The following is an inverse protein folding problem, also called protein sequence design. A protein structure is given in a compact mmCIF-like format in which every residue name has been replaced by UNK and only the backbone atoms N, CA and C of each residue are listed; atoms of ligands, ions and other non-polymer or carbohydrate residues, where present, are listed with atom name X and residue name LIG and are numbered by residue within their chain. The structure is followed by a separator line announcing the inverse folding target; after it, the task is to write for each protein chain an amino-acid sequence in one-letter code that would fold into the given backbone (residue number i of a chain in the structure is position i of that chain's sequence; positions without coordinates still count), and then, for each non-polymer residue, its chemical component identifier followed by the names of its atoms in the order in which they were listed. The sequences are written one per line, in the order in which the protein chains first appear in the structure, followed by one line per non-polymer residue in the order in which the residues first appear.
data_IF_723085210497
#
_entry.id   IF_723085210497
#
_cell.length_a   1.000
_cell.length_b   1.000
_cell.length_c   1.000
_cell.angle_alpha   90.00
_cell.angle_beta   90.00
_cell.angle_gamma   90.00
#
_symmetry.space_group_name_H-M   'P 1'
#
loop_
_entity.id
_entity.type
_entity.pdbx_description
1 polymer ?
#
# COMPACT_ATOMS: atom_id res chain seq x y z
N UNK A 1 1.65 20.97 -4.02
CA UNK A 1 0.55 20.43 -4.35
C UNK A 1 0.83 18.87 -4.44
N UNK A 2 0.20 17.74 -3.48
CA UNK A 2 1.12 16.51 -4.03
C UNK A 2 -0.28 15.84 -4.69
N UNK A 3 0.15 15.02 -5.49
CA UNK A 3 -0.70 13.90 -6.24
C UNK A 3 -1.50 13.06 -5.24
N UNK A 4 -2.41 12.59 -5.90
CA UNK A 4 -3.75 11.88 -4.98
C UNK A 4 -2.66 10.76 -4.10
N UNK A 5 -2.88 10.02 -3.32
CA UNK A 5 -2.10 8.93 -2.67
C UNK A 5 -3.25 8.77 -1.61
N UNK A 6 -3.18 6.97 -1.54
CA UNK A 6 -3.41 6.40 -0.28
C UNK A 6 -2.52 4.70 -0.43
N UNK A 7 -3.06 4.36 0.84
CA UNK A 7 -2.39 3.19 1.34
C UNK A 7 -3.72 2.19 2.01
N UNK A 8 -3.81 0.97 1.01
CA UNK A 8 -4.89 -0.02 1.33
C UNK A 8 -3.81 -1.34 2.40
N UNK A 9 -4.51 -1.07 3.60
CA UNK A 9 -4.09 -1.84 4.90
C UNK A 9 -5.25 -3.11 5.20
N UNK A 10 -5.24 -4.04 5.53
CA UNK A 10 -6.44 -4.76 6.15
C UNK A 10 -6.25 -4.75 7.77
N UNK A 11 -7.18 -4.92 8.20
CA UNK A 11 -7.51 -5.64 9.84
C UNK A 11 -6.50 -6.28 10.49
N UNK A 12 -6.53 -7.13 9.81
CA UNK A 12 -5.31 -8.36 9.79
C UNK A 12 -4.74 -9.25 8.40
N UNK A 13 -4.07 -9.87 8.12
CA UNK A 13 -3.86 -10.90 6.96
C UNK A 13 -4.51 -11.70 6.61
N UNK A 14 -4.81 -11.68 5.15
CA UNK A 14 -5.76 -12.24 4.27
C UNK A 14 -7.02 -11.79 4.48
N UNK A 15 -7.46 -10.37 4.61
CA UNK A 15 -8.27 -9.97 4.16
C UNK A 15 -9.05 -9.38 2.79
N UNK A 16 -7.90 -9.81 2.11
CA UNK A 16 -8.86 -9.70 0.37
C UNK A 16 -8.03 -8.17 0.07
N UNK A 17 -6.83 -7.88 0.41
CA UNK A 17 -6.30 -7.01 0.55
C UNK A 17 -5.55 -6.31 -0.55
N UNK A 18 -5.23 -7.60 -1.57
CA UNK A 18 -4.22 -7.82 -2.56
C UNK A 18 -5.45 -7.82 -3.59
N UNK A 19 -5.95 -8.19 -3.91
CA UNK A 19 -7.31 -8.22 -4.26
C UNK A 19 -8.17 -6.45 -4.70
N UNK A 20 -8.16 -6.10 -3.91
CA UNK A 20 -8.51 -4.63 -4.12
C UNK A 20 -7.87 -3.74 -4.35
N UNK A 21 -6.51 -4.08 -3.89
CA UNK A 21 -5.24 -2.97 -4.95
C UNK A 21 -4.68 -3.52 -5.97
N UNK A 22 -5.47 -4.80 -6.27
CA UNK A 22 -5.01 -5.09 -8.05
C UNK A 22 -6.13 -4.28 -8.85
N UNK A 23 -6.98 -4.24 -8.09
CA UNK A 23 -8.96 -4.21 -8.94
C UNK A 23 -8.62 -2.75 -9.20
N UNK A 24 -8.58 -1.65 -8.33
CA UNK A 24 -7.72 -0.23 -7.94
C UNK A 24 -6.69 -0.04 -9.20
N UNK A 25 -5.40 -0.21 -9.22
CA UNK A 25 -4.54 -0.68 -10.05
C UNK A 25 -5.37 -0.49 -11.54
N UNK A 26 -5.97 -1.38 -11.87
CA UNK A 26 -6.44 -2.32 -13.11
C UNK A 26 -7.10 -1.06 -13.40
N UNK A 27 -8.22 -0.49 -12.44
CA UNK A 27 -9.40 -0.24 -13.52
C UNK A 27 -9.49 1.61 -13.07
N UNK A 28 -8.28 1.94 -12.54
CA UNK A 28 -7.91 3.52 -12.27
C UNK A 28 -7.03 3.63 -14.07
N UNK A 29 -6.21 2.42 -14.34
CA UNK A 29 -5.13 2.58 -15.43
C UNK A 29 -5.96 2.13 -16.53
N UNK A 30 -7.60 1.95 -16.69
CA UNK A 30 -8.24 1.88 -17.87
C UNK A 30 -9.10 2.96 -18.27
N UNK A 31 -9.43 3.62 -17.21
CA UNK A 31 -9.59 5.00 -16.88
C UNK A 31 -8.34 6.05 -17.44
N UNK A 32 -7.56 5.55 -17.95
CA UNK A 32 -6.48 6.64 -18.78
C UNK A 32 -5.54 7.71 -17.31
N UNK A 33 -5.65 6.71 -16.56
CA UNK A 33 -4.90 7.61 -15.06
C UNK A 33 -3.53 6.56 -15.22
N UNK A 34 -2.35 7.60 -15.05
CA UNK A 34 -0.92 7.26 -14.92
C UNK A 34 -1.60 6.92 -12.78
N UNK A 35 -1.00 5.47 -12.72
CA UNK A 35 -1.14 4.96 -11.41
C UNK A 35 0.14 4.44 -10.97
N UNK A 36 0.85 4.78 -10.46
CA UNK A 36 2.09 4.54 -9.57
C UNK A 36 1.40 3.81 -8.27
N UNK A 37 2.04 2.01 -8.31
CA UNK A 37 1.91 1.07 -7.35
C UNK A 37 3.25 1.37 -6.49
N UNK A 38 3.18 0.63 -5.32
CA UNK A 38 4.37 0.54 -4.48
C UNK A 38 4.05 -0.28 -3.17
N UNK A 39 4.49 -1.17 -2.86
CA UNK A 39 4.24 -2.27 -2.36
C UNK A 39 5.40 -1.84 -0.61
N UNK A 40 4.60 -2.21 0.53
CA UNK A 40 5.31 -2.32 1.79
C UNK A 40 6.01 -3.19 2.42
N UNK A 41 7.43 -3.21 2.30
CA UNK A 41 8.33 -4.51 2.71
C UNK A 41 8.87 -5.17 1.57
N UNK A 42 9.97 -6.20 1.72
CA UNK A 42 10.52 -6.64 1.11
C UNK A 42 9.55 -8.45 0.08
N UNK A 43 8.78 -7.46 -1.02
CA UNK A 43 8.05 -8.73 -1.47
C UNK A 43 8.23 -8.71 -3.18
N UNK A 44 8.05 -10.06 -3.45
CA UNK A 44 8.77 -10.30 -4.86
C UNK A 44 7.94 -10.43 -5.57
N UNK A 45 6.42 -10.96 -4.75
CA UNK A 45 5.38 -10.82 -6.05
C UNK A 45 4.01 -10.46 -6.11
N UNK A 46 3.64 -9.51 -5.14
CA UNK A 46 2.50 -8.75 -5.21
C UNK A 46 3.38 -7.63 -5.86
N UNK A 47 4.78 -7.20 -5.72
CA UNK A 47 5.21 -6.10 -6.91
C UNK A 47 5.17 -6.27 -8.24
N UNK A 48 5.07 -7.58 -8.54
CA UNK A 48 4.94 -8.06 -10.16
C UNK A 48 3.34 -7.88 -10.87
N UNK A 49 2.56 -8.20 -9.80
CA UNK A 49 1.17 -7.95 -10.15
C UNK A 49 0.34 -6.61 -10.11
N UNK A 50 1.17 -6.18 -9.27
CA UNK A 50 0.70 -4.80 -8.96
C UNK A 50 1.06 -4.18 -10.61
N UNK A 51 2.35 -4.00 -11.22
CA UNK A 51 3.50 -3.54 -12.12
C UNK A 51 2.28 -3.89 -13.40
N UNK A 52 1.88 -5.09 -13.35
CA UNK A 52 1.05 -5.84 -14.74
C UNK A 52 -0.39 -4.73 -14.58
N UNK A 53 -0.72 -4.81 -13.19
CA UNK A 53 -2.46 -4.06 -13.47
C UNK A 53 -2.13 -2.21 -13.66
N UNK A 54 -1.71 -2.04 -12.77
CA UNK A 54 -1.00 -0.33 -13.36
C UNK A 54 -0.47 -0.07 -14.60
N UNK A 55 0.16 -1.12 -15.40
CA UNK A 55 1.29 -0.93 -16.46
C UNK A 55 2.62 0.10 -16.05
N UNK A 56 2.76 0.06 -14.59
CA UNK A 56 3.96 1.39 -14.13
C UNK A 56 4.53 0.43 -13.25
N UNK A 57 6.14 0.15 -13.39
CA UNK A 57 7.07 -0.16 -12.29
C UNK A 57 6.44 -0.19 -10.61
N UNK A 58 6.53 -1.44 -9.91
CA UNK A 58 6.03 -1.21 -8.82
C UNK A 58 7.33 -0.91 -7.74
N UNK A 59 7.39 -0.24 -6.66
CA UNK A 59 8.80 -0.58 -5.94
C UNK A 59 7.85 -0.97 -4.49
N UNK A 60 9.24 -1.59 -3.80
CA UNK A 60 9.08 -2.04 -2.66
C UNK A 60 9.75 -0.29 -1.64
N UNK A 61 8.34 -0.01 -0.52
CA UNK A 61 8.94 0.75 0.78
C UNK A 61 9.28 -0.23 1.83
N UNK A 62 10.20 -0.38 1.76
CA UNK A 62 10.60 -1.44 3.04
C UNK A 62 11.47 -0.64 4.62
N UNK A 63 10.41 -0.05 5.66
CA UNK A 63 10.97 0.29 6.64
C UNK A 63 11.87 -0.08 7.18
N UNK A 64 12.43 -1.81 7.14
CA UNK A 64 13.12 -2.09 7.85
C UNK A 64 14.26 -1.92 7.53
N UNK A 65 14.57 -2.34 6.12
CA UNK A 65 15.74 -1.60 5.18
C UNK A 65 16.17 -0.68 4.83
N UNK A 66 15.24 0.47 4.79
CA UNK A 66 15.42 2.01 4.30
C UNK A 66 15.26 2.84 5.73
N UNK A 67 15.73 3.92 5.36
CA UNK A 67 15.77 4.96 6.25
C UNK A 67 14.44 5.59 5.81
N UNK A 68 14.11 6.35 6.77
CA UNK A 68 12.88 7.24 6.46
C UNK A 68 13.33 8.48 5.48
N UNK A 69 14.44 8.94 5.34
CA UNK A 69 14.50 9.67 4.29
C UNK A 69 14.83 8.75 2.75
N UNK A 70 15.43 7.60 2.62
CA UNK A 70 14.95 6.56 1.43
C UNK A 70 14.13 6.41 0.99
N UNK A 71 12.60 5.95 1.83
CA UNK A 71 11.58 6.22 1.23
C UNK A 71 10.77 7.23 0.63
N UNK A 72 10.96 8.56 1.56
CA UNK A 72 10.82 9.73 0.65
C UNK A 72 11.16 9.81 -0.43
N UNK A 73 12.42 9.75 -0.76
CA UNK A 73 12.89 9.84 -1.90
C UNK A 73 12.52 9.25 -2.79
N UNK A 74 12.54 8.01 -2.72
CA UNK A 74 11.83 6.88 -3.53
C UNK A 74 10.31 7.02 -3.68
N UNK A 75 9.74 7.39 -2.60
CA UNK A 75 8.09 7.75 -3.14
C UNK A 75 8.16 9.19 -4.18
N UNK A 76 8.69 9.77 -3.50
CA UNK A 76 8.26 11.52 -4.60
C UNK A 76 9.20 11.19 -6.13
N UNK A 77 10.16 10.29 -6.20
CA UNK A 77 10.64 10.51 -7.15
C UNK A 77 9.79 9.22 -8.64
N UNK A 78 9.07 8.20 -7.37
CA UNK A 78 8.64 7.13 -8.43
C UNK A 78 7.23 7.61 -8.64
N UNK A 79 6.35 8.32 -7.75
CA UNK A 79 5.10 9.18 -7.81
C UNK A 79 5.31 10.52 -8.78
N UNK A 80 6.41 11.03 -9.30
CA UNK A 80 6.34 12.22 -10.22
C UNK A 80 5.72 11.72 -11.09
N UNK A 81 5.23 12.47 -11.95
CA UNK A 81 4.41 12.24 -12.87
C UNK A 81 3.16 11.49 -12.82
N UNK A 82 2.43 10.56 -11.67
CA UNK A 82 1.72 10.03 -11.66
C UNK A 82 0.33 10.53 -11.05
N UNK A 83 -0.81 10.37 -12.09
CA UNK A 83 -2.06 10.93 -11.24
C UNK A 83 -2.65 10.66 -10.20
N UNK A 84 -2.28 9.39 -9.65
CA UNK A 84 -2.56 8.93 -8.24
C UNK A 84 -1.57 7.65 -8.04
N UNK A 85 -1.08 7.65 -6.72
CA UNK A 85 -0.12 6.63 -6.25
C UNK A 85 -1.21 5.37 -5.03
N UNK A 86 -0.64 4.57 -5.46
CA UNK A 86 -0.98 3.47 -4.65
C UNK A 86 -0.02 2.52 -3.67
N UNK A 87 -0.09 2.65 -2.18
CA UNK A 87 0.91 1.54 -1.51
C UNK A 87 0.13 0.51 -1.17
N UNK A 88 0.46 -0.17 -1.61
CA UNK A 88 -0.22 -1.49 -0.75
C UNK A 88 0.14 -2.14 0.51
N UNK A 89 -0.44 -2.04 1.61
CA UNK A 89 0.52 -2.53 2.91
C UNK A 89 0.50 -4.08 3.02
N UNK A 90 1.25 -4.27 4.10
CA UNK A 90 1.57 -5.76 4.31
C UNK A 90 0.61 -5.90 5.96
N UNK A 91 0.39 -7.48 6.50
CA UNK A 91 -0.30 -7.73 7.42
C UNK A 91 -1.51 -7.24 7.30
N UNK A 92 -1.32 -6.61 9.10
CA UNK A 92 -2.59 -5.74 9.74
C UNK A 92 -2.05 -4.59 9.60
N UNK A 93 -2.41 -3.47 9.58
CA UNK A 93 -2.56 -1.97 10.13
C UNK A 93 -1.56 -1.68 11.15
N UNK A 94 -1.38 -1.95 12.07
CA UNK A 94 -0.55 -1.61 13.25
C UNK A 94 0.47 -2.95 13.44
N UNK A 95 0.51 -3.77 12.77
CA UNK A 95 1.81 -5.06 12.32
C UNK A 95 2.98 -4.42 11.98
N UNK A 96 4.22 -4.79 13.01
CA UNK A 96 5.42 -4.75 12.32
C UNK A 96 6.47 -5.40 13.24
N UNK A 97 7.68 -5.70 12.85
CA UNK A 97 8.73 -6.41 13.75
C UNK A 97 8.99 -4.85 14.90
N UNK A 98 8.79 -4.04 14.47
CA UNK A 98 9.57 -2.79 16.03
C UNK A 98 8.35 -2.85 17.02
N UNK A 99 8.67 -3.10 18.31
CA UNK A 99 7.52 -2.98 19.89
C UNK A 99 6.76 -1.64 18.96
N UNK A 100 7.78 -0.78 19.29
CA UNK A 100 7.12 0.83 19.17
C UNK A 100 5.86 0.97 18.14
N UNK A 101 5.54 -0.03 16.57
CA UNK A 101 4.69 0.19 15.69
C UNK A 101 5.88 1.07 14.62
N UNK A 102 7.06 1.75 14.62
CA UNK A 102 7.36 2.67 14.11
C UNK A 102 7.66 1.72 12.22
N UNK A 103 7.88 1.16 12.50
CA UNK A 103 7.88 0.01 10.57
C UNK A 103 6.13 -0.56 10.25
N UNK A 104 5.53 0.19 11.50
CA UNK A 104 3.95 -0.69 10.53
C UNK A 104 3.59 -0.13 9.06
N UNK A 105 2.58 -0.44 8.71
CA UNK A 105 1.60 0.20 7.48
C UNK A 105 0.89 1.83 8.56
N UNK A 106 0.60 2.10 9.97
CA UNK A 106 -0.10 3.15 10.09
C UNK A 106 1.36 4.47 10.39
N UNK A 107 2.39 3.61 10.62
CA UNK A 107 3.52 4.73 10.63
C UNK A 107 3.93 4.78 9.29
N UNK A 108 4.19 4.23 8.47
CA UNK A 108 3.83 4.60 6.91
C UNK A 108 2.88 5.74 6.48
N UNK A 109 1.61 5.37 6.89
CA UNK A 109 0.76 6.52 6.51
C UNK A 109 1.28 7.66 6.78
N UNK A 110 1.72 7.93 8.19
CA UNK A 110 1.34 9.06 8.65
C UNK A 110 2.86 9.53 7.76
N UNK A 111 3.97 8.83 7.56
CA UNK A 111 5.42 9.69 7.34
C UNK A 111 4.61 10.26 5.87
N UNK A 112 4.13 9.12 4.92
CA UNK A 112 3.70 9.94 3.67
C UNK A 112 2.83 10.65 3.63
N UNK A 113 1.91 11.06 4.38
CA UNK A 113 0.72 11.47 4.35
C UNK A 113 -0.26 10.63 3.57
N UNK A 114 -0.87 9.13 3.74
CA UNK A 114 -1.41 8.44 3.00
C UNK A 114 -2.75 8.42 3.81
N UNK A 115 -4.15 9.00 3.04
CA UNK A 115 -5.46 8.41 3.51
C UNK A 115 -5.18 6.50 3.89
N UNK A 116 -6.04 6.30 4.89
CA UNK A 116 -6.01 4.70 4.68
C UNK A 116 -7.43 4.19 4.24
N UNK A 117 -7.15 3.13 3.35
CA UNK A 117 -8.34 2.39 2.91
C UNK A 117 -8.34 1.02 3.10
N UNK A 118 -8.88 0.54 4.20
CA UNK A 118 -8.92 -0.41 5.56
C UNK A 118 -9.85 -1.56 5.23
N UNK A 119 -9.53 -2.57 4.59
CA UNK A 119 -9.93 -4.15 4.07
C UNK A 119 -10.38 -4.89 5.10
N UNK A 120 -11.38 -5.38 5.55
CA UNK A 120 -12.65 -5.76 6.52
C UNK A 120 -12.88 -7.27 6.25
N UNK A 121 -12.65 -8.32 6.37
CA UNK A 121 -13.22 -9.20 6.27
C UNK A 121 -14.61 -9.35 7.05
N UNK A 122 -15.64 -9.17 6.11
CA UNK A 122 -16.80 -9.38 7.28
C UNK A 122 -17.59 -11.00 7.36
N UNK A 123 -17.10 -11.72 7.09
CA UNK A 123 -17.29 -12.73 7.17
C UNK A 123 -17.34 -13.31 8.71
N UNK A 124 -15.78 -12.92 9.14
CA UNK A 124 -15.69 -13.20 10.53
C UNK A 124 -16.33 -12.27 11.22
N UNK A 125 -17.27 -11.55 11.23
CA UNK A 125 -17.27 -10.27 11.77
C UNK A 125 -18.54 -10.22 13.23
N UNK A 126 -19.68 -10.95 12.38
CA UNK A 126 -21.06 -11.69 13.28
C UNK A 126 -20.28 -12.74 13.87
N UNK A 127 -18.95 -13.62 13.80
CA UNK A 127 -18.36 -14.64 14.69
C UNK A 127 -18.07 -14.32 16.09
N UNK A 128 -17.56 -12.31 15.79
CA UNK A 128 -16.58 -11.93 16.96
C UNK A 128 -17.71 -11.34 17.72
N UNK A 129 -18.77 -11.55 18.01
CA UNK A 129 -20.01 -11.13 18.58
C UNK A 129 -20.91 -12.29 19.58
N UNK A 130 -20.50 -13.28 18.70
CA UNK A 130 -21.27 -15.00 19.70
C UNK A 130 -20.65 -15.39 20.69
#
# INVERSE_FOLDING_TARGET
MHAPRLLVSAAHKSSGKTTLTLGLCAGLAERGLAVQPFKKGPDYIDPMWLAQASGRPCYNLDPHLMAGREIDTLFDRAAAGADISIVEGNKGLYDGLALDGSNSNAALACQLGLPVVLVIDAREIGRAHV
#
